data_IF_032905581028
#
_entry.id   IF_032905581028
#
_cell.length_a   1.000
_cell.length_b   1.000
_cell.length_c   1.000
_cell.angle_alpha   90.00
_cell.angle_beta   90.00
_cell.angle_gamma   90.00
#
_symmetry.space_group_name_H-M   'P 1'
#
loop_
_entity.id
_entity.type
_entity.pdbx_description
1 polymer ?
#
# COMPACT_ATOMS: atom_id res chain seq x y z
N UNK A 1 -12.16 24.99 -27.58
CA UNK A 1 -11.06 24.40 -26.85
C UNK A 1 -11.28 23.36 -27.01
N UNK A 2 -10.62 22.20 -27.47
CA UNK A 2 -11.02 20.59 -28.54
C UNK A 2 -10.58 20.29 -27.10
N UNK A 3 -11.01 19.42 -26.25
CA UNK A 3 -10.43 18.71 -25.10
C UNK A 3 -9.97 17.11 -25.90
N UNK A 4 -8.69 17.24 -25.97
CA UNK A 4 -7.96 16.31 -26.29
C UNK A 4 -8.20 14.81 -25.18
N UNK A 5 -8.75 13.81 -25.70
CA UNK A 5 -8.93 12.45 -25.57
C UNK A 5 -7.48 12.08 -24.84
N UNK A 6 -6.85 12.01 -23.27
CA UNK A 6 -6.15 11.15 -23.03
C UNK A 6 -5.84 9.81 -23.32
N UNK A 7 -5.65 9.53 -24.31
CA UNK A 7 -5.60 8.23 -24.56
C UNK A 7 -5.04 7.39 -23.66
N UNK A 8 -5.63 6.53 -22.72
CA UNK A 8 -5.28 5.47 -21.98
C UNK A 8 -4.52 4.49 -23.12
N UNK A 9 -3.57 4.13 -22.63
CA UNK A 9 -3.38 3.02 -23.47
C UNK A 9 -2.86 1.85 -22.01
N UNK A 10 -3.42 0.84 -22.08
CA UNK A 10 -3.63 -0.74 -21.16
C UNK A 10 -2.59 -1.99 -21.84
N UNK A 11 -1.38 -2.16 -21.44
CA UNK A 11 -0.93 -3.60 -21.53
C UNK A 11 -1.25 -4.87 -20.90
N UNK A 12 -1.67 -5.83 -20.97
CA UNK A 12 -1.45 -6.95 -20.38
C UNK A 12 -0.59 -7.83 -20.56
N UNK A 13 0.38 -8.75 -19.60
CA UNK A 13 1.38 -9.85 -19.67
C UNK A 13 0.90 -10.81 -18.74
N UNK A 14 1.72 -11.96 -19.42
CA UNK A 14 1.13 -12.97 -18.13
C UNK A 14 3.06 -13.57 -18.46
N UNK A 15 3.05 -13.90 -17.27
CA UNK A 15 4.40 -14.74 -17.16
C UNK A 15 4.12 -16.02 -15.63
N UNK A 16 5.00 -17.07 -16.41
CA UNK A 16 4.66 -18.25 -15.94
C UNK A 16 6.24 -17.94 -14.63
N UNK A 17 5.99 -18.94 -13.95
CA UNK A 17 6.84 -19.28 -12.60
C UNK A 17 7.66 -20.44 -13.43
N UNK A 18 9.23 -20.36 -12.94
CA UNK A 18 10.08 -21.12 -13.56
C UNK A 18 10.88 -21.08 -15.19
N UNK A 19 10.14 -19.70 -15.59
CA UNK A 19 10.37 -19.41 -16.58
C UNK A 19 11.37 -18.35 -17.21
N UNK A 20 12.61 -18.93 -16.98
CA UNK A 20 13.62 -17.59 -16.57
C UNK A 20 14.12 -17.35 -17.79
N UNK A 21 13.91 -18.34 -19.81
CA UNK A 21 14.33 -17.81 -20.35
C UNK A 21 13.16 -16.63 -20.87
N UNK A 22 11.84 -16.50 -20.50
CA UNK A 22 11.50 -15.37 -20.88
C UNK A 22 11.59 -13.98 -20.09
N UNK A 23 12.20 -14.50 -18.98
CA UNK A 23 12.35 -12.87 -17.83
C UNK A 23 13.23 -12.46 -18.80
N UNK A 24 12.71 -10.75 -18.63
CA UNK A 24 12.60 -9.88 -19.04
C UNK A 24 11.85 -9.57 -20.45
N UNK A 25 11.24 -10.34 -21.16
CA UNK A 25 10.89 -10.05 -22.56
C UNK A 25 9.52 -8.89 -21.70
N UNK A 26 8.81 -8.66 -21.11
CA UNK A 26 7.79 -7.81 -20.80
C UNK A 26 8.58 -6.81 -20.26
N UNK A 27 9.27 -5.98 -19.69
CA UNK A 27 9.90 -5.09 -19.60
C UNK A 27 10.62 -4.83 -20.68
N UNK A 28 11.07 -5.25 -22.11
CA UNK A 28 11.76 -5.46 -23.03
C UNK A 28 10.74 -4.47 -24.10
N UNK A 29 9.80 -5.01 -23.87
CA UNK A 29 8.29 -5.22 -24.84
C UNK A 29 7.80 -3.99 -24.79
N UNK A 30 7.58 -3.23 -22.89
CA UNK A 30 6.91 -2.63 -22.90
C UNK A 30 7.87 -1.01 -23.01
N UNK A 31 9.36 -1.52 -22.81
CA UNK A 31 10.33 -0.49 -22.79
C UNK A 31 10.45 0.17 -24.75
N UNK A 32 10.34 -0.60 -25.08
CA UNK A 32 9.91 -0.27 -27.28
C UNK A 32 8.68 0.74 -27.10
N UNK A 33 7.51 -0.01 -26.65
CA UNK A 33 6.05 0.58 -26.77
C UNK A 33 6.32 2.35 -26.26
N UNK A 34 6.93 2.31 -25.12
CA UNK A 34 6.98 3.80 -24.41
C UNK A 34 7.98 4.72 -25.33
N UNK A 35 8.63 3.78 -25.87
CA UNK A 35 9.59 4.48 -26.96
C UNK A 35 9.26 5.19 -27.86
N UNK A 36 8.43 4.15 -28.50
CA UNK A 36 7.37 4.64 -29.73
C UNK A 36 6.89 6.26 -29.77
N UNK A 37 6.32 5.84 -28.49
CA UNK A 37 5.16 7.24 -27.58
C UNK A 37 6.20 8.35 -27.08
N UNK A 38 7.15 8.19 -27.41
CA UNK A 38 7.79 9.46 -26.98
C UNK A 38 7.82 10.27 -25.93
N UNK A 39 7.80 8.50 -24.79
CA UNK A 39 7.89 9.14 -23.26
C UNK A 39 9.27 9.02 -22.95
N UNK A 40 9.29 10.03 -21.75
CA UNK A 40 10.44 10.63 -20.98
C UNK A 40 11.55 9.83 -20.94
N UNK A 41 12.81 9.49 -21.92
CA UNK A 41 14.02 8.71 -21.22
C UNK A 41 13.76 7.89 -19.77
N UNK A 42 13.83 8.89 -18.56
CA UNK A 42 14.20 8.47 -17.55
C UNK A 42 12.41 7.51 -16.91
N UNK A 43 11.46 8.16 -17.53
CA UNK A 43 10.13 7.55 -17.29
C UNK A 43 10.27 5.94 -17.71
N UNK A 44 10.97 5.46 -19.22
CA UNK A 44 11.18 4.48 -19.65
C UNK A 44 12.00 3.21 -18.95
N UNK A 45 13.39 4.21 -18.94
CA UNK A 45 14.34 3.58 -17.52
C UNK A 45 14.02 3.24 -16.61
N UNK A 46 12.95 3.73 -15.97
CA UNK A 46 12.45 3.25 -14.67
C UNK A 46 10.94 2.20 -14.50
N UNK A 47 10.69 2.13 -15.39
CA UNK A 47 9.67 1.25 -16.05
C UNK A 47 10.31 0.02 -16.17
N UNK A 48 11.29 0.19 -17.21
CA UNK A 48 12.06 -1.16 -17.19
C UNK A 48 12.70 -1.63 -16.30
N UNK A 49 13.58 -1.30 -15.39
CA UNK A 49 14.20 -1.58 -13.79
C UNK A 49 13.11 -1.90 -13.27
N UNK A 50 11.59 -1.78 -12.92
CA UNK A 50 10.67 -1.85 -12.04
C UNK A 50 9.85 -3.33 -12.41
N UNK A 51 9.83 -3.45 -14.01
CA UNK A 51 9.16 -4.79 -14.59
C UNK A 51 9.90 -6.12 -14.88
N UNK A 52 11.30 -5.55 -14.91
CA UNK A 52 12.58 -6.61 -15.06
C UNK A 52 12.58 -7.75 -13.69
N UNK A 53 12.70 -6.52 -12.51
CA UNK A 53 12.32 -6.99 -10.83
C UNK A 53 11.58 -7.61 -10.73
N UNK A 54 10.06 -7.21 -10.90
CA UNK A 54 8.90 -7.94 -10.79
C UNK A 54 8.68 -9.02 -11.82
N UNK A 55 9.36 -9.26 -12.70
CA UNK A 55 9.73 -10.60 -13.86
C UNK A 55 10.49 -11.57 -12.85
N UNK A 56 11.81 -11.18 -12.41
CA UNK A 56 12.63 -12.19 -11.54
C UNK A 56 12.06 -12.38 -10.70
N UNK A 57 10.97 -11.94 -9.85
CA UNK A 57 10.65 -12.21 -8.89
C UNK A 57 9.50 -13.44 -8.59
N UNK A 58 8.39 -13.00 -10.13
CA UNK A 58 7.30 -14.14 -10.63
C UNK A 58 8.22 -15.31 -11.13
N UNK A 59 9.27 -15.63 -11.92
CA UNK A 59 9.60 -16.50 -12.14
C UNK A 59 10.67 -17.45 -11.01
N UNK A 60 11.28 -16.53 -9.65
CA UNK A 60 11.81 -17.20 -8.98
C UNK A 60 11.13 -17.75 -8.09
N UNK A 61 9.57 -16.93 -7.52
CA UNK A 61 8.78 -17.20 -5.98
C UNK A 61 7.74 -17.67 -6.88
N UNK A 62 7.35 -17.96 -7.71
CA UNK A 62 5.62 -17.54 -7.63
C UNK A 62 5.04 -18.68 -9.17
N UNK A 63 3.55 -19.36 -9.12
CA UNK A 63 3.33 -20.20 -10.03
C UNK A 63 2.94 -19.47 -11.64
N UNK A 64 2.48 -18.29 -11.28
CA UNK A 64 2.09 -17.48 -12.85
C UNK A 64 2.04 -15.83 -12.25
N UNK A 65 2.37 -15.02 -12.87
CA UNK A 65 2.01 -13.74 -12.48
C UNK A 65 1.56 -13.13 -13.54
N UNK A 66 0.82 -11.90 -13.31
CA UNK A 66 0.24 -11.20 -14.10
C UNK A 66 0.75 -9.67 -14.13
N UNK A 67 0.68 -9.05 -15.95
CA UNK A 67 1.46 -7.57 -15.51
C UNK A 67 0.05 -6.97 -15.87
N UNK A 68 -0.31 -5.40 -15.47
CA UNK A 68 -1.16 -4.35 -16.33
C UNK A 68 0.21 -3.53 -16.19
N UNK A 69 -0.03 -2.56 -17.46
CA UNK A 69 0.55 -1.04 -17.56
C UNK A 69 -0.41 -0.59 -17.81
N UNK A 70 -0.61 0.83 -17.09
CA UNK A 70 -1.68 1.88 -17.52
C UNK A 70 -0.76 2.87 -17.48
N UNK A 71 -1.08 3.39 -19.06
CA UNK A 71 0.34 4.73 -19.83
C UNK A 71 -0.64 5.71 -19.70
N UNK A 72 -0.23 7.02 -19.34
CA UNK A 72 -0.72 7.77 -19.62
C UNK A 72 0.08 9.04 -19.56
N UNK A 73 -0.34 10.45 -20.49
CA UNK A 73 1.32 11.20 -20.74
C UNK A 73 2.01 11.23 -19.38
N UNK A 74 2.98 11.68 -19.57
CA UNK A 74 4.35 11.98 -18.77
C UNK A 74 4.37 10.67 -17.22
N UNK A 75 3.27 9.65 -17.51
CA UNK A 75 2.97 8.60 -16.41
C UNK A 75 2.89 7.25 -16.87
N UNK A 76 3.49 6.24 -15.95
CA UNK A 76 3.36 4.84 -16.11
C UNK A 76 2.54 4.50 -14.54
N UNK A 77 1.50 3.84 -14.76
CA UNK A 77 0.89 2.57 -13.61
C UNK A 77 0.82 1.61 -13.84
N UNK A 78 1.56 0.90 -12.95
CA UNK A 78 1.68 -0.59 -13.08
C UNK A 78 1.07 -1.51 -12.29
N UNK A 79 0.65 -2.34 -12.66
CA UNK A 79 0.21 -3.55 -11.54
C UNK A 79 0.70 -4.46 -11.84
N UNK A 80 1.42 -5.18 -10.40
CA UNK A 80 1.61 -7.06 -10.70
C UNK A 80 1.26 -7.52 -10.05
N UNK A 81 0.09 -8.68 -9.89
CA UNK A 81 -0.55 -10.02 -9.17
C UNK A 81 0.57 -10.93 -9.26
N UNK A 82 0.49 -11.51 -8.43
CA UNK A 82 0.91 -13.10 -8.62
C UNK A 82 0.55 -14.45 -7.92
N UNK A 83 0.45 -15.50 -7.89
CA UNK A 83 -0.16 -16.78 -6.98
C UNK A 83 0.97 -17.42 -6.64
N UNK A 84 1.46 -16.81 -5.62
CA UNK A 84 3.31 -17.49 -5.44
C UNK A 84 2.45 -17.62 -3.34
N UNK A 85 3.44 -17.65 -2.79
CA UNK A 85 3.30 -18.07 -1.20
C UNK A 85 3.17 -16.95 -0.33
N UNK A 86 2.93 -15.84 -1.32
CA UNK A 86 2.67 -13.99 -0.48
C UNK A 86 4.13 -14.09 0.82
N UNK A 87 3.86 -13.32 1.01
CA UNK A 87 5.03 -12.42 1.64
C UNK A 87 4.63 -12.11 3.42
N UNK A 88 5.09 -12.82 4.31
CA UNK A 88 5.21 -12.23 5.81
C UNK A 88 5.25 -11.26 6.33
N UNK A 89 6.37 -10.61 6.39
CA UNK A 89 7.11 -9.39 5.87
C UNK A 89 7.29 -8.46 5.20
N UNK A 90 6.61 -7.74 4.70
CA UNK A 90 6.83 -6.89 3.55
C UNK A 90 7.94 -6.21 3.77
N UNK A 91 8.08 -5.30 5.46
CA UNK A 91 8.84 -4.43 5.69
C UNK A 91 10.34 -5.15 5.70
N UNK A 92 10.18 -6.51 5.81
CA UNK A 92 12.07 -7.20 5.64
C UNK A 92 12.28 -7.65 4.18
N UNK A 93 11.05 -7.90 3.39
CA UNK A 93 11.06 -7.79 2.56
C UNK A 93 11.50 -6.74 1.58
N UNK A 94 11.51 -5.75 1.45
CA UNK A 94 12.25 -4.33 1.06
C UNK A 94 13.01 -3.82 1.19
N UNK A 95 13.74 -4.56 2.29
CA UNK A 95 15.01 -4.13 3.00
C UNK A 95 16.04 -4.65 2.04
N UNK A 96 17.29 -3.93 1.63
CA UNK A 96 18.01 -4.56 0.62
C UNK A 96 18.82 -5.33 1.62
N UNK A 97 19.64 -6.51 0.98
CA UNK A 97 20.04 -7.83 0.92
C UNK A 97 19.13 -9.01 1.77
N UNK A 98 17.79 -8.47 1.78
CA UNK A 98 16.77 -9.74 2.65
C UNK A 98 16.35 -10.70 0.98
N UNK A 99 16.60 -11.49 1.40
CA UNK A 99 16.19 -12.78 0.31
C UNK A 99 15.95 -14.27 0.78
N UNK A 100 14.86 -14.61 0.59
CA UNK A 100 14.59 -16.12 0.76
C UNK A 100 14.71 -16.84 -0.48
N UNK A 101 16.03 -16.91 -1.40
CA UNK A 101 16.39 -17.56 -2.66
C UNK A 101 16.94 -18.54 -1.92
N UNK A 102 16.28 -19.38 -2.63
CA UNK A 102 17.61 -20.45 -2.98
C UNK A 102 18.91 -20.55 -3.22
N UNK A 103 18.77 -21.77 -3.34
CA UNK A 103 21.01 -22.04 -3.83
C UNK A 103 20.75 -22.32 -5.58
N UNK A 104 19.62 -22.86 -5.73
CA UNK A 104 19.29 -23.06 -7.87
C UNK A 104 18.62 -21.65 -8.09
N UNK A 105 18.23 -20.31 -7.41
CA UNK A 105 18.32 -19.45 -7.81
C UNK A 105 19.36 -18.32 -7.79
N UNK A 106 19.78 -18.81 -6.90
CA UNK A 106 21.39 -18.03 -6.55
C UNK A 106 22.53 -18.47 -7.63
N UNK A 107 22.18 -19.46 -7.91
CA UNK A 107 23.40 -20.46 -9.00
C UNK A 107 22.82 -19.51 -10.30
N UNK A 108 21.55 -19.32 -10.61
CA UNK A 108 21.34 -18.70 -11.91
C UNK A 108 21.79 -17.13 -11.82
N UNK A 109 22.17 -16.46 -10.62
CA UNK A 109 22.56 -15.23 -10.71
C UNK A 109 21.61 -14.19 -10.13
N UNK A 110 20.34 -14.94 -9.66
CA UNK A 110 19.34 -14.34 -9.12
C UNK A 110 19.43 -14.15 -7.22
N UNK A 111 18.30 -13.37 -6.42
CA UNK A 111 18.30 -13.81 -4.97
C UNK A 111 19.32 -13.13 -4.35
N UNK A 112 19.93 -11.81 -4.91
CA UNK A 112 21.05 -11.22 -3.99
C UNK A 112 20.22 -10.03 -2.78
N UNK A 113 18.92 -10.34 -3.04
CA UNK A 113 17.74 -9.29 -1.75
C UNK A 113 17.80 -7.99 -2.19
N UNK A 114 18.04 -7.61 -3.23
CA UNK A 114 17.73 -6.15 -4.37
C UNK A 114 16.48 -5.86 -5.04
N UNK A 115 15.55 -6.61 -5.26
CA UNK A 115 14.52 -6.90 -6.20
C UNK A 115 13.37 -5.68 -5.83
N UNK A 116 12.82 -6.03 -4.44
CA UNK A 116 11.68 -5.26 -3.89
C UNK A 116 12.37 -3.91 -3.58
N UNK A 117 13.69 -3.84 -2.97
CA UNK A 117 14.41 -2.23 -2.85
C UNK A 117 14.12 -1.60 -4.22
N UNK A 118 14.75 -2.10 -5.26
CA UNK A 118 15.03 -1.61 -6.70
C UNK A 118 13.75 -1.24 -7.50
N UNK A 119 12.66 -1.92 -7.10
CA UNK A 119 11.42 -1.50 -7.34
C UNK A 119 11.28 -0.18 -6.48
N UNK A 120 11.17 -0.56 -5.42
CA UNK A 120 10.58 1.06 -4.69
C UNK A 120 11.75 2.24 -4.74
N UNK A 121 12.99 2.15 -5.31
CA UNK A 121 13.44 2.99 -5.45
C UNK A 121 13.32 3.53 -6.83
N UNK A 122 13.07 2.82 -8.07
CA UNK A 122 12.84 3.26 -9.06
C UNK A 122 10.73 3.41 -9.18
N UNK A 123 10.09 3.76 -8.40
CA UNK A 123 8.86 4.02 -7.87
C UNK A 123 8.64 5.47 -7.31
N UNK A 124 7.67 6.42 -8.03
CA UNK A 124 7.36 7.19 -6.89
C UNK A 124 6.45 6.86 -5.56
N UNK A 125 5.42 6.01 -5.88
CA UNK A 125 4.68 5.45 -5.04
C UNK A 125 4.66 4.18 -5.19
N UNK A 126 4.97 3.10 -4.53
CA UNK A 126 4.88 1.97 -4.27
C UNK A 126 3.62 1.17 -3.34
N UNK A 127 2.80 0.47 -3.95
CA UNK A 127 1.94 -0.39 -2.52
C UNK A 127 2.01 -1.99 -2.84
N UNK A 128 2.01 -2.35 -2.09
CA UNK A 128 2.08 -4.14 -1.83
C UNK A 128 0.82 -4.21 -0.70
N UNK A 129 0.30 -5.18 -1.53
CA UNK A 129 -0.98 -5.53 -0.89
C UNK A 129 -0.01 -7.56 -0.62
N UNK A 130 -0.10 -8.34 0.12
CA UNK A 130 0.33 -10.16 0.44
C UNK A 130 -0.05 -10.22 1.46
N UNK A 131 -0.52 -11.85 1.30
CA UNK A 131 -1.12 -12.37 2.20
C UNK A 131 -0.33 -13.89 2.14
N UNK A 132 -0.10 -14.64 2.89
CA UNK A 132 1.01 -15.89 2.86
C UNK A 132 0.03 -16.70 2.39
N UNK A 133 0.10 -17.51 1.75
CA UNK A 133 -0.16 -18.54 0.68
C UNK A 133 -1.56 -17.77 -0.16
N UNK A 134 -1.81 -16.46 -0.25
CA UNK A 134 -2.93 -16.19 -1.64
C UNK A 134 -1.78 -15.60 -2.58
N UNK A 135 -0.69 -15.01 -2.24
CA UNK A 135 -0.07 -14.39 -3.68
C UNK A 135 0.60 -13.00 -3.03
N UNK A 136 0.62 -12.12 -3.88
CA UNK A 136 1.26 -10.82 -3.74
C UNK A 136 0.40 -10.00 -4.88
N UNK A 137 -0.16 -8.41 -4.85
CA UNK A 137 -0.40 -7.58 -5.57
C UNK A 137 0.74 -6.59 -5.04
N UNK A 138 1.08 -5.91 -6.40
CA UNK A 138 2.21 -4.75 -6.22
C UNK A 138 1.53 -3.78 -6.92
N UNK A 139 1.65 -2.61 -6.85
CA UNK A 139 0.77 -0.96 -7.64
C UNK A 139 1.99 -0.37 -7.56
N UNK A 140 2.29 0.31 -8.71
CA UNK A 140 3.27 1.04 -8.76
C UNK A 140 2.89 2.38 -9.49
N UNK A 141 3.33 3.97 -8.90
CA UNK A 141 3.33 4.76 -9.84
C UNK A 141 4.29 5.38 -10.29
N UNK A 142 4.39 5.83 -11.94
CA UNK A 142 6.13 6.08 -11.95
C UNK A 142 5.76 7.82 -12.39
N UNK A 143 6.07 8.69 -12.26
CA UNK A 143 5.73 10.14 -13.15
C UNK A 143 7.01 10.80 -13.20
N UNK A 144 6.84 12.05 -13.65
CA UNK A 144 8.18 13.04 -13.93
C UNK A 144 8.14 13.56 -12.66
N UNK A 145 7.37 13.37 -11.92
CA UNK A 145 7.77 14.05 -10.31
C UNK A 145 9.19 13.83 -9.58
N UNK A 146 10.20 14.45 -8.92
CA UNK A 146 11.43 14.11 -8.21
C UNK A 146 10.93 13.32 -6.65
N UNK A 147 9.90 13.49 -6.66
CA UNK A 147 9.52 12.48 -5.27
C UNK A 147 9.41 11.30 -5.55
N UNK A 148 10.51 10.28 -5.11
CA UNK A 148 10.67 8.88 -5.44
C UNK A 148 10.89 8.33 -3.76
N UNK A 149 9.96 7.24 -4.05
CA UNK A 149 10.62 5.88 -2.98
C UNK A 149 9.21 5.37 -1.74
N UNK A 150 8.12 6.49 -1.83
CA UNK A 150 7.10 6.68 -1.05
C UNK A 150 6.67 4.73 -1.03
N UNK A 151 6.40 3.81 0.06
CA UNK A 151 6.03 2.52 0.48
C UNK A 151 4.96 2.73 1.19
N UNK A 152 3.94 2.37 0.37
CA UNK A 152 2.42 2.37 1.05
C UNK A 152 2.02 0.86 1.53
N UNK A 153 2.07 0.49 2.59
CA UNK A 153 1.69 -0.93 2.57
C UNK A 153 -0.12 -1.12 3.60
N UNK A 154 -0.66 -1.98 2.81
CA UNK A 154 -1.96 -2.34 3.31
C UNK A 154 -1.65 -3.17 4.84
N UNK A 155 -2.21 -2.45 5.59
CA UNK A 155 -2.33 -2.34 7.20
C UNK A 155 -3.78 -2.00 7.40
N UNK A 156 -4.38 -3.55 8.04
CA UNK A 156 -5.62 -3.37 8.82
C UNK A 156 -5.47 -2.96 10.39
N UNK A 157 -6.88 -2.59 10.98
CA UNK A 157 -6.81 -2.11 12.27
C UNK A 157 -6.40 -3.29 13.25
N UNK A 158 -6.55 -4.74 12.63
CA UNK A 158 -5.93 -5.84 13.84
C UNK A 158 -4.32 -5.46 13.71
N UNK A 159 -4.06 -5.31 12.55
CA UNK A 159 -2.77 -5.40 12.41
C UNK A 159 -1.78 -3.69 13.16
N UNK A 160 -2.40 -3.04 13.14
CA UNK A 160 -2.19 -1.87 14.20
C UNK A 160 -2.22 -2.24 16.03
N UNK A 161 -3.89 -2.82 16.21
CA UNK A 161 -3.84 -3.05 17.33
C UNK A 161 -2.92 -4.11 17.96
N UNK A 162 -2.28 -5.16 17.24
CA UNK A 162 -1.41 -6.35 17.37
C UNK A 162 0.00 -5.84 17.49
N UNK A 163 0.42 -4.49 17.20
CA UNK A 163 1.28 -4.09 16.56
C UNK A 163 1.89 -2.84 17.74
N UNK A 164 0.84 -2.46 18.48
CA UNK A 164 0.26 -1.24 19.52
C UNK A 164 -0.45 -2.00 20.52
N UNK A 165 0.18 -1.30 22.06
CA UNK A 165 -0.12 -1.37 23.65
C UNK A 165 -1.36 -0.48 23.45
N UNK A 166 -2.55 -0.29 22.60
CA UNK A 166 -3.48 -0.05 22.07
C UNK A 166 -4.73 -0.79 22.74
N UNK A 167 -5.55 -0.33 23.51
CA UNK A 167 -6.70 -0.76 24.27
C UNK A 167 -7.89 -1.34 23.23
N UNK A 168 -8.39 -2.17 22.67
CA UNK A 168 -9.44 -2.25 21.46
C UNK A 168 -10.55 -2.48 22.36
N UNK A 169 -11.57 -1.21 22.85
CA UNK A 169 -12.53 -0.64 22.88
C UNK A 169 -13.91 -1.29 22.71
N UNK A 170 -13.85 -1.98 21.30
CA UNK A 170 -14.96 -2.18 20.83
C UNK A 170 -14.90 -3.97 20.44
N UNK A 171 -15.50 -4.92 21.19
CA UNK A 171 -15.21 -5.99 21.13
C UNK A 171 -15.89 -7.00 19.64
N UNK A 172 -17.04 -5.98 19.38
CA UNK A 172 -17.88 -6.79 17.95
C UNK A 172 -17.55 -5.98 16.22
N UNK A 173 -17.29 -5.25 16.65
CA UNK A 173 -16.74 -4.13 14.96
C UNK A 173 -15.20 -5.07 13.96
N UNK A 174 -15.63 -4.92 13.29
CA UNK A 174 -14.70 -5.85 12.05
C UNK A 174 -13.33 -4.61 11.90
N UNK A 175 -12.39 -5.32 12.75
CA UNK A 175 -10.96 -5.30 13.03
C UNK A 175 -10.22 -5.49 11.63
N UNK A 176 -10.59 -5.94 10.55
CA UNK A 176 -9.73 -6.33 8.92
C UNK A 176 -10.19 -5.45 8.15
N UNK A 177 -10.64 -3.99 8.67
CA UNK A 177 -10.90 -3.14 7.69
C UNK A 177 -9.42 -2.71 7.32
N UNK A 178 -8.85 -2.31 5.91
CA UNK A 178 -7.77 -1.81 5.65
C UNK A 178 -7.63 -0.30 6.08
N UNK A 179 -6.67 0.20 6.22
CA UNK A 179 -6.23 1.52 6.71
C UNK A 179 -5.24 1.90 5.37
N UNK A 180 -5.78 3.23 4.73
CA UNK A 180 -5.94 4.21 3.96
C UNK A 180 -5.06 5.32 4.05
N UNK A 181 -5.00 5.60 5.34
CA UNK A 181 -4.23 7.09 5.46
C UNK A 181 -4.55 7.23 7.02
N UNK A 182 -3.87 8.28 7.87
CA UNK A 182 -4.28 8.61 9.07
C UNK A 182 -5.20 10.25 8.61
N UNK A 183 -5.78 10.55 9.40
CA UNK A 183 -6.15 11.63 9.89
C UNK A 183 -6.19 11.94 11.56
N UNK A 184 -6.01 13.24 11.70
CA UNK A 184 -5.93 14.00 13.11
C UNK A 184 -6.38 15.08 13.17
N UNK A 185 -7.39 15.69 14.28
CA UNK A 185 -8.31 16.52 14.18
C UNK A 185 -9.81 16.26 15.38
N UNK A 186 -10.11 17.20 15.83
CA UNK A 186 -10.91 17.25 17.01
C UNK A 186 -11.97 18.41 16.53
N UNK A 187 -11.90 18.54 15.76
CA UNK A 187 -13.46 20.42 14.90
C UNK A 187 -14.06 18.56 13.80
N UNK A 188 -15.23 18.34 14.20
CA UNK A 188 -15.87 17.55 13.46
C UNK A 188 -16.35 18.18 12.33
N UNK A 189 -16.47 19.28 12.01
CA UNK A 189 -17.01 20.11 10.92
C UNK A 189 -15.68 19.85 10.06
N UNK A 190 -14.57 19.94 10.47
CA UNK A 190 -13.34 20.14 9.30
C UNK A 190 -13.02 18.44 9.31
N UNK A 191 -13.11 17.54 10.37
CA UNK A 191 -12.90 15.85 9.78
C UNK A 191 -13.81 15.84 8.75
N UNK A 192 -14.89 15.91 9.14
CA UNK A 192 -16.19 15.61 8.04
C UNK A 192 -15.87 16.13 6.48
N UNK A 193 -15.09 17.19 6.39
CA UNK A 193 -15.05 18.36 5.46
C UNK A 193 -14.06 17.34 4.49
N UNK A 194 -12.52 16.90 5.18
CA UNK A 194 -11.51 16.69 4.68
C UNK A 194 -10.74 15.30 5.09
N UNK A 195 -11.81 14.54 5.96
CA UNK A 195 -11.05 12.96 6.04
C UNK A 195 -11.32 12.16 5.06
N UNK A 196 -11.21 11.17 4.82
CA UNK A 196 -11.55 10.21 3.62
C UNK A 196 -11.64 9.31 3.76
N UNK A 197 -12.05 8.49 2.92
CA UNK A 197 -12.78 6.53 3.71
C UNK A 197 -11.09 5.78 3.87
N UNK A 198 -11.13 5.48 4.71
CA UNK A 198 -10.43 4.15 5.09
C UNK A 198 -9.24 4.78 5.83
N UNK A 199 -9.25 5.94 6.76
CA UNK A 199 -8.34 6.36 7.67
C UNK A 199 -8.87 6.01 8.79
N UNK A 200 -7.73 6.15 9.48
CA UNK A 200 -7.51 5.51 11.03
C UNK A 200 -7.91 6.88 11.34
N UNK A 201 -9.22 7.50 12.20
CA UNK A 201 -8.97 9.15 13.16
C UNK A 201 -8.42 9.05 14.23
N UNK A 202 -7.21 9.93 14.51
CA UNK A 202 -7.20 10.39 15.73
C UNK A 202 -7.64 11.40 16.24
N UNK A 203 -8.01 11.19 17.63
CA UNK A 203 -9.01 12.57 18.22
C UNK A 203 -8.62 12.15 19.47
N UNK A 204 -9.43 13.07 20.36
CA UNK A 204 -9.34 13.18 22.26
C UNK A 204 -10.49 12.75 22.20
N UNK A 205 -11.62 13.19 21.19
CA UNK A 205 -13.02 13.36 21.08
C UNK A 205 -13.98 11.72 21.88
N UNK A 206 -14.40 12.76 22.99
CA UNK A 206 -15.07 10.89 23.32
C UNK A 206 -16.71 11.22 22.98
N UNK A 207 -17.32 12.10 22.42
CA UNK A 207 -18.78 11.97 22.38
C UNK A 207 -19.19 11.34 21.20
N UNK A 208 -20.49 11.00 21.09
CA UNK A 208 -20.44 9.81 19.96
C UNK A 208 -20.80 10.55 18.89
N UNK A 209 -21.05 12.04 19.05
CA UNK A 209 -20.84 12.26 17.32
C UNK A 209 -19.71 12.26 16.76
N UNK A 210 -18.44 11.76 17.29
CA UNK A 210 -17.34 11.44 16.71
C UNK A 210 -17.94 10.34 15.82
N UNK A 211 -18.83 9.43 16.66
CA UNK A 211 -18.60 8.15 15.85
C UNK A 211 -19.38 8.22 14.67
N UNK A 212 -20.66 8.89 14.84
CA UNK A 212 -21.24 9.38 13.88
C UNK A 212 -20.79 10.05 12.27
N UNK A 213 -19.79 10.77 12.24
CA UNK A 213 -18.73 11.45 11.47
C UNK A 213 -17.71 10.15 11.03
N UNK A 214 -17.58 9.13 11.93
CA UNK A 214 -16.52 8.18 11.66
C UNK A 214 -17.22 7.36 10.64
N UNK A 215 -18.23 7.24 10.87
CA UNK A 215 -19.32 6.42 10.24
C UNK A 215 -19.88 6.80 8.64
N UNK A 216 -20.27 8.37 8.74
CA UNK A 216 -20.54 9.02 7.68
C UNK A 216 -19.46 8.90 6.55
N UNK A 217 -17.94 8.83 6.57
CA UNK A 217 -16.35 9.16 6.76
C UNK A 217 -16.39 7.71 5.68
N UNK A 218 -16.91 6.44 6.51
CA UNK A 218 -16.25 5.23 5.92
C UNK A 218 -14.77 4.91 6.65
N UNK A 219 -14.60 5.64 7.91
CA UNK A 219 -13.42 5.34 8.46
C UNK A 219 -13.12 4.49 8.94
N UNK A 220 -11.97 3.72 8.96
CA UNK A 220 -11.53 2.06 9.37
C UNK A 220 -11.70 1.97 10.87
N UNK A 221 -11.17 3.25 11.40
CA UNK A 221 -11.05 3.03 13.19
C UNK A 221 -11.12 4.61 13.70
N UNK A 222 -11.27 4.49 15.21
CA UNK A 222 -10.55 5.43 15.23
C UNK A 222 -10.39 5.47 16.64
N UNK A 223 -9.17 6.24 17.07
CA UNK A 223 -7.69 6.13 18.12
C UNK A 223 -8.36 7.38 18.92
N UNK A 224 -8.84 7.15 20.36
CA UNK A 224 -8.88 8.02 21.08
C UNK A 224 -7.57 8.08 21.97
N UNK A 225 -7.11 9.68 22.05
CA UNK A 225 -6.00 9.29 22.53
C UNK A 225 -5.92 9.95 23.18
N UNK A 226 -5.14 10.37 24.64
CA UNK A 226 -4.69 11.77 25.06
C UNK A 226 -5.75 11.16 27.11
N UNK A 227 -5.59 10.00 26.83
CA UNK A 227 -5.60 9.18 28.36
C UNK A 227 -7.34 9.65 28.92
N UNK A 228 -8.45 9.89 27.65
CA UNK A 228 -9.54 10.20 28.19
C UNK A 228 -10.62 8.97 27.56
N UNK A 229 -10.88 7.79 28.90
CA UNK A 229 -11.22 6.85 28.01
C UNK A 229 -13.11 7.16 27.81
N UNK A 230 -13.33 6.92 26.70
CA UNK A 230 -14.90 7.14 26.20
C UNK A 230 -15.84 6.17 27.19
N UNK A 231 -17.04 6.95 27.51
CA UNK A 231 -17.68 6.69 28.24
C UNK A 231 -18.53 5.26 27.36
N UNK A 232 -19.49 4.10 28.05
CA UNK A 232 -20.11 3.18 27.38
C UNK A 232 -21.12 3.58 26.64
N UNK A 233 -21.45 4.49 26.05
CA UNK A 233 -22.58 5.67 25.15
C UNK A 233 -21.62 5.62 23.98
N UNK A 234 -20.79 6.07 24.12
CA UNK A 234 -19.75 6.32 22.36
C UNK A 234 -19.46 4.46 22.04
N UNK A 235 -18.74 3.62 22.99
CA UNK A 235 -18.33 2.43 22.45
C UNK A 235 -19.80 1.91 21.79
N UNK A 236 -20.81 2.04 22.42
CA UNK A 236 -21.64 1.00 22.11
C UNK A 236 -22.25 1.75 20.93
N UNK A 237 -22.52 3.05 20.59
CA UNK A 237 -22.43 3.56 19.37
C UNK A 237 -21.40 2.98 18.72
N UNK A 238 -20.51 2.55 18.54
CA UNK A 238 -18.95 2.53 17.92
C UNK A 238 -19.39 0.93 17.33
N UNK A 239 -19.65 0.16 17.81
CA UNK A 239 -20.40 -1.23 17.79
C UNK A 239 -21.40 -0.98 16.98
N UNK A 240 -22.68 -0.42 17.12
CA UNK A 240 -24.02 -0.25 16.45
C UNK A 240 -23.34 0.02 14.88
N UNK A 241 -22.31 1.28 14.72
CA UNK A 241 -21.99 1.56 13.74
C UNK A 241 -20.78 0.52 13.16
N UNK A 242 -19.95 -0.19 13.39
CA UNK A 242 -19.21 -1.36 12.75
C UNK A 242 -18.18 -0.33 12.69
N UNK A 243 -17.72 0.19 13.91
CA UNK A 243 -16.62 1.73 13.64
C UNK A 243 -15.32 0.90 14.90
N UNK A 244 -14.30 0.01 14.94
CA UNK A 244 -13.08 -0.08 16.12
C UNK A 244 -12.75 1.28 16.39
N UNK A 245 -13.03 1.08 17.74
CA UNK A 245 -12.28 1.84 18.13
C UNK A 245 -10.83 1.61 19.36
N UNK A 246 -9.49 1.92 18.86
CA UNK A 246 -8.55 2.13 19.89
C UNK A 246 -8.81 2.89 21.12
N UNK A 247 -7.93 2.81 22.16
CA UNK A 247 -7.52 3.19 23.35
C UNK A 247 -6.17 3.53 23.57
N UNK A 248 -5.86 4.78 24.05
CA UNK A 248 -4.34 5.00 24.49
C UNK A 248 -4.32 6.37 25.21
N UNK A 249 -3.22 6.01 25.99
CA UNK A 249 -2.86 7.27 26.91
C UNK A 249 -1.82 8.27 26.49
N UNK A 250 -1.38 7.76 25.15
CA UNK A 250 -0.36 8.60 24.68
C UNK A 250 -1.10 10.10 23.91
N UNK A 251 0.03 10.61 23.79
CA UNK A 251 -0.90 11.94 22.86
C UNK A 251 -1.24 11.77 21.06
N UNK A 252 -1.79 12.68 20.93
CA UNK A 252 -2.12 12.18 19.72
C UNK A 252 -0.89 12.94 18.61
N UNK A 253 -0.37 13.06 18.69
CA UNK A 253 1.18 13.30 18.31
C UNK A 253 2.07 12.13 18.32
N UNK A 254 2.59 11.31 19.92
CA UNK A 254 3.03 10.06 19.46
C UNK A 254 2.33 9.05 19.15
N UNK A 255 1.30 9.32 18.96
CA UNK A 255 0.23 7.99 18.18
C UNK A 255 0.32 8.47 16.92
N UNK A 256 0.46 9.58 16.43
CA UNK A 256 1.10 9.87 14.85
C UNK A 256 2.26 9.34 14.51
N UNK A 257 3.44 9.48 15.34
CA UNK A 257 4.37 9.21 14.86
C UNK A 257 4.51 7.44 15.67
N UNK A 258 3.57 7.00 16.13
CA UNK A 258 3.99 5.53 16.16
C UNK A 258 2.99 5.25 14.94
N UNK A 259 1.56 5.32 14.65
CA UNK A 259 1.31 5.32 13.11
C UNK A 259 1.97 4.98 12.23
N UNK A 260 2.27 6.09 11.78
CA UNK A 260 3.24 6.21 10.58
C UNK A 260 5.04 5.88 10.70
N UNK A 261 5.15 5.14 11.97
CA UNK A 261 6.31 4.02 11.89
C UNK A 261 6.16 2.67 11.64
N UNK A 262 4.61 2.38 11.82
CA UNK A 262 4.33 1.62 11.41
C UNK A 262 3.34 1.82 9.87
N UNK A 263 3.51 2.46 9.24
CA UNK A 263 3.46 2.48 7.86
C UNK A 263 1.74 3.22 7.85
N UNK A 264 1.16 3.72 8.42
CA UNK A 264 -0.12 4.86 7.85
C UNK A 264 0.53 5.95 8.15
N UNK A 265 0.29 6.49 6.39
CA UNK A 265 0.32 7.89 5.66
C UNK A 265 -0.58 8.91 5.84
N UNK A 266 -0.02 10.09 5.50
CA UNK A 266 -1.28 10.94 5.41
C UNK A 266 -1.67 10.70 3.63
N UNK A 267 -2.93 10.52 3.37
CA UNK A 267 -4.05 10.52 2.31
C UNK A 267 -3.50 12.18 1.53
N UNK A 268 -2.89 11.66 0.67
CA UNK A 268 -2.88 13.44 -0.31
C UNK A 268 -3.90 13.02 -1.36
#
# INVERSE_FOLDING_TARGET
>A
MQYTQCAHHIFSYTLRGGDFDNAGRISTSLKRELRSREYPPHIIQRVAIVLYEAEINVVSYTKVGYFFAYCRPNSVHLVIKDKGKGIENIRLAVQEGFSTATDEIRRLGFGAGMGLSNIKRNANVMRICSKPGEGTKISIDITSSNHYGELIMDITVNEIWQKTNFELLTSKADCSKLITGGYVGDMLSDVNANGKKGNIWITILTHPNAVVVASLKDFSAIVVAGGIKPREEFIKRAEEEDIPVLYTDLSAYEVVVLLSSLGVTANH
#
